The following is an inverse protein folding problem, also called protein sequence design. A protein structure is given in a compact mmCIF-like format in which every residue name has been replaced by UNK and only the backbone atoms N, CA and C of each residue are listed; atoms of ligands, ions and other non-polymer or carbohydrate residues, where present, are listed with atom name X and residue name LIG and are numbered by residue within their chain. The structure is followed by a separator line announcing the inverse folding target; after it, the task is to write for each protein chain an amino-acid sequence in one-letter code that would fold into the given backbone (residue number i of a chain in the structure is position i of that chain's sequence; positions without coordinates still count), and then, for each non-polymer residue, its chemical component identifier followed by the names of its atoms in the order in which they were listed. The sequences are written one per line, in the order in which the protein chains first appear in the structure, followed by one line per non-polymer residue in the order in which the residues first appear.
data_IF_090238723655
#
_entry.id   IF_090238723655
#
_cell.length_a   1.000
_cell.length_b   1.000
_cell.length_c   1.000
_cell.angle_alpha   90.00
_cell.angle_beta   90.00
_cell.angle_gamma   90.00
#
_symmetry.space_group_name_H-M   'P 1'
#
loop_
_entity.id
_entity.type
_entity.pdbx_description
1 polymer ?
#
# COMPACT_ATOMS: atom_id res chain seq x y z
N UNK A 1 -7.59 19.34 -34.37
CA UNK A 1 -6.04 18.87 -35.03
C UNK A 1 -5.73 18.55 -33.92
N UNK A 2 -6.01 17.62 -33.24
CA UNK A 2 -5.90 16.63 -31.63
C UNK A 2 -4.19 15.73 -32.12
N UNK A 3 -3.29 16.71 -31.91
CA UNK A 3 -1.42 15.57 -31.83
C UNK A 3 -2.03 14.90 -30.66
N UNK A 4 -2.31 13.46 -30.61
CA UNK A 4 -2.27 12.37 -30.20
C UNK A 4 -1.08 12.28 -29.06
N UNK A 5 -1.39 12.58 -27.58
CA UNK A 5 -0.13 12.86 -26.92
C UNK A 5 -0.31 11.74 -26.47
N UNK A 6 -1.11 10.59 -26.38
CA UNK A 6 -1.19 9.41 -26.17
C UNK A 6 -0.10 8.55 -27.31
N UNK A 7 0.95 9.06 -28.03
CA UNK A 7 1.85 8.43 -28.61
C UNK A 7 3.12 8.67 -28.40
N UNK A 8 3.44 10.10 -27.80
CA UNK A 8 4.98 10.23 -27.70
C UNK A 8 5.30 9.64 -26.01
N UNK A 9 4.36 9.57 -25.43
CA UNK A 9 4.56 9.05 -24.37
C UNK A 9 4.88 7.24 -24.12
N UNK A 10 4.33 6.10 -25.10
CA UNK A 10 5.14 4.93 -25.45
C UNK A 10 6.27 4.59 -24.96
N UNK A 11 7.22 5.42 -25.01
CA UNK A 11 8.59 5.34 -25.85
C UNK A 11 9.86 6.32 -24.42
N UNK A 12 9.13 6.95 -23.09
CA UNK A 12 9.71 7.76 -22.48
C UNK A 12 10.30 7.32 -21.62
N UNK A 13 11.25 7.10 -21.48
CA UNK A 13 11.89 6.66 -19.96
C UNK A 13 11.95 7.58 -18.67
N UNK A 14 11.69 8.24 -18.78
CA UNK A 14 12.11 9.14 -17.47
C UNK A 14 10.56 8.78 -16.06
N UNK A 15 9.46 8.21 -16.64
CA UNK A 15 8.69 7.93 -15.63
C UNK A 15 8.80 6.42 -14.94
N UNK A 16 9.99 5.92 -15.63
CA UNK A 16 10.44 4.43 -15.34
C UNK A 16 11.70 4.72 -14.29
N UNK A 17 12.36 5.59 -14.80
CA UNK A 17 13.65 6.14 -13.90
C UNK A 17 13.49 6.98 -12.70
N UNK A 18 12.59 7.79 -12.85
CA UNK A 18 11.60 8.19 -11.29
C UNK A 18 10.76 7.32 -10.40
N UNK A 19 10.02 6.53 -10.78
CA UNK A 19 9.89 4.87 -10.38
C UNK A 19 11.39 4.83 -9.61
N UNK A 20 12.77 4.37 -10.11
CA UNK A 20 13.53 3.25 -9.72
C UNK A 20 13.95 4.78 -8.49
N UNK A 21 13.88 6.03 -8.87
CA UNK A 21 14.96 6.69 -7.85
C UNK A 21 13.64 7.13 -6.76
N UNK A 22 12.53 6.83 -6.64
CA UNK A 22 11.70 6.84 -5.81
C UNK A 22 11.77 5.26 -4.77
N UNK A 23 11.67 4.19 -5.55
CA UNK A 23 12.09 3.49 -4.37
C UNK A 23 13.31 3.38 -3.61
N UNK A 24 14.73 3.75 -4.33
CA UNK A 24 15.95 3.57 -4.28
C UNK A 24 15.53 4.79 -2.36
N UNK A 25 15.34 5.97 -2.43
CA UNK A 25 15.16 6.84 -2.02
C UNK A 25 14.26 6.57 -0.70
N UNK A 26 12.78 5.79 -1.19
CA UNK A 26 12.44 5.30 0.44
C UNK A 26 12.95 4.27 1.03
N UNK A 27 13.84 3.52 0.01
CA UNK A 27 14.72 1.94 0.76
C UNK A 27 15.43 2.83 1.74
N UNK A 28 16.34 3.90 1.55
CA UNK A 28 17.29 4.74 1.90
C UNK A 28 16.68 5.74 3.44
N UNK A 29 15.17 6.16 3.17
CA UNK A 29 14.80 6.92 4.40
C UNK A 29 14.45 5.61 5.39
N UNK A 30 13.89 4.59 4.53
CA UNK A 30 13.30 3.27 6.02
C UNK A 30 14.60 2.93 6.71
N UNK A 31 15.76 2.52 5.89
CA UNK A 31 16.61 2.40 6.67
C UNK A 31 17.32 3.70 7.94
N UNK A 32 17.14 4.56 7.85
CA UNK A 32 17.23 5.55 8.44
C UNK A 32 16.24 5.72 9.02
N UNK A 33 15.12 5.32 9.24
CA UNK A 33 14.42 5.12 10.26
C UNK A 33 15.14 3.65 11.35
N UNK A 34 15.75 3.32 11.09
CA UNK A 34 15.99 2.13 11.80
C UNK A 34 15.34 1.01 11.55
N UNK A 35 14.35 0.61 10.65
CA UNK A 35 14.05 -0.55 9.76
C UNK A 35 14.59 -1.46 9.43
N UNK A 36 14.73 -2.78 9.85
CA UNK A 36 15.03 -3.88 9.09
C UNK A 36 15.60 -4.24 8.07
N UNK A 37 16.16 -4.64 7.05
CA UNK A 37 15.90 -5.45 5.91
C UNK A 37 15.07 -6.27 5.83
N UNK A 38 14.90 -7.63 6.37
CA UNK A 38 14.29 -8.56 6.62
C UNK A 38 14.17 -9.04 8.10
N UNK A 39 13.08 -9.65 8.41
CA UNK A 39 12.66 -10.79 9.56
C UNK A 39 14.04 -10.84 10.60
N UNK A 40 13.81 -10.34 11.95
CA UNK A 40 15.14 -10.67 12.72
C UNK A 40 15.01 -12.11 13.19
N UNK A 41 13.80 -12.82 12.33
CA UNK A 41 13.28 -14.52 12.88
C UNK A 41 14.45 -14.99 12.05
N UNK A 42 15.68 -14.32 11.20
CA UNK A 42 16.43 -15.19 10.33
C UNK A 42 16.09 -16.08 8.78
N UNK A 43 14.02 -15.59 9.01
CA UNK A 43 13.63 -16.21 7.78
C UNK A 43 12.92 -15.65 6.92
N UNK A 44 13.38 -15.85 5.27
CA UNK A 44 12.30 -14.91 4.77
C UNK A 44 11.19 -15.74 4.32
N UNK A 45 10.27 -15.28 4.01
CA UNK A 45 8.74 -15.83 3.10
C UNK A 45 8.25 -14.88 2.39
N UNK A 46 7.78 -15.16 0.81
CA UNK A 46 7.30 -14.98 -0.12
C UNK A 46 5.61 -14.13 0.12
N UNK A 47 5.16 -15.19 1.34
CA UNK A 47 3.84 -14.89 1.62
C UNK A 47 3.16 -15.33 3.48
N UNK A 48 3.17 -14.77 3.92
CA UNK A 48 2.34 -14.67 5.51
C UNK A 48 1.38 -14.94 5.37
N UNK A 49 0.24 -15.78 6.05
CA UNK A 49 -1.26 -15.72 5.74
C UNK A 49 -2.03 -15.04 6.62
N UNK A 50 -1.20 -14.92 8.10
CA UNK A 50 -1.78 -14.93 9.51
C UNK A 50 -1.28 -13.18 9.64
N UNK A 51 -2.85 -12.58 9.40
CA UNK A 51 -2.80 -11.38 9.64
C UNK A 51 -1.87 -10.47 11.63
N UNK A 52 -2.04 -11.62 12.31
CA UNK A 52 -2.18 -11.24 13.39
C UNK A 52 -0.95 -12.28 14.41
N UNK A 53 0.05 -12.53 13.47
CA UNK A 53 1.46 -13.33 13.65
C UNK A 53 2.41 -12.05 14.37
N UNK A 54 3.85 -12.43 14.63
CA UNK A 54 5.21 -11.78 14.81
C UNK A 54 5.31 -11.24 12.87
N UNK A 55 4.98 -12.52 12.04
CA UNK A 55 5.85 -12.40 11.44
C UNK A 55 4.70 -11.35 10.18
N UNK A 56 3.56 -10.89 10.34
CA UNK A 56 3.05 -10.08 9.65
C UNK A 56 3.78 -8.23 9.65
N UNK A 57 3.95 -8.05 8.08
CA UNK A 57 4.51 -6.83 8.03
C UNK A 57 6.25 -7.41 8.10
N UNK A 58 7.29 -8.19 8.27
CA UNK A 58 8.03 -8.97 8.49
C UNK A 58 8.64 -9.81 7.13
N UNK A 59 8.04 -9.91 6.46
CA UNK A 59 8.17 -11.06 4.87
C UNK A 59 8.12 -10.35 3.74
N UNK A 60 7.55 -10.61 2.78
CA UNK A 60 7.19 -9.94 1.17
C UNK A 60 6.13 -9.16 1.53
N UNK A 61 5.33 -10.43 1.81
CA UNK A 61 3.79 -10.06 1.61
C UNK A 61 2.79 -10.75 2.20
N UNK A 62 1.80 -10.19 2.91
CA UNK A 62 1.12 -10.71 4.29
C UNK A 62 -0.62 -10.20 3.48
N UNK A 63 -1.68 -10.41 4.59
CA UNK A 63 -2.83 -10.21 3.92
C UNK A 63 -3.28 -8.53 4.02
N UNK A 64 -2.58 -7.76 4.34
CA UNK A 64 -2.39 -6.41 4.38
C UNK A 64 -1.53 -5.92 2.94
N UNK A 65 -1.05 -6.45 2.31
CA UNK A 65 -0.64 -6.19 1.06
C UNK A 65 -1.73 -5.93 -0.16
N UNK A 66 -2.74 -6.88 0.36
CA UNK A 66 -4.39 -6.74 -0.20
C UNK A 66 -4.90 -5.10 -0.02
N UNK A 67 -4.50 -4.36 1.11
CA UNK A 67 -4.97 -3.10 1.38
C UNK A 67 -4.19 -2.08 0.65
N UNK A 68 -2.95 -2.48 -0.19
CA UNK A 68 -2.09 -1.83 -0.72
C UNK A 68 -2.60 -2.09 -1.92
N UNK A 69 -3.00 -2.85 -2.98
CA UNK A 69 -4.00 -2.79 -4.00
C UNK A 69 -4.78 -2.14 -4.20
N UNK A 70 -5.48 -1.79 -2.87
CA UNK A 70 -6.50 -1.34 -2.58
C UNK A 70 -6.24 0.42 -2.91
N UNK A 71 -4.93 1.06 -2.19
CA UNK A 71 -4.75 2.17 -2.55
C UNK A 71 -4.15 2.83 -4.31
N UNK A 72 -3.93 1.33 -4.71
CA UNK A 72 -3.60 1.37 -6.05
C UNK A 72 -4.20 1.83 -7.06
N UNK A 73 -6.20 1.16 -6.70
CA UNK A 73 -7.13 1.58 -7.25
C UNK A 73 -7.35 2.98 -6.87
N UNK A 74 -7.43 3.21 -5.78
CA UNK A 74 -7.66 4.58 -5.30
C UNK A 74 -6.86 5.81 -6.13
N UNK A 75 -5.45 5.70 -6.07
CA UNK A 75 -4.77 6.84 -6.73
C UNK A 75 -5.08 6.17 -8.46
N UNK A 76 -5.63 5.45 -8.92
CA UNK A 76 -5.78 5.08 -10.57
C UNK A 76 -6.67 6.09 -10.72
N UNK A 77 -7.97 5.80 -9.92
CA UNK A 77 -9.47 6.78 -10.24
C UNK A 77 -9.16 8.58 -9.75
N UNK A 78 -8.30 8.28 -8.97
CA UNK A 78 -8.34 10.22 -8.61
C UNK A 78 -6.93 10.81 -9.39
N UNK A 79 -6.17 10.00 -9.64
CA UNK A 79 -4.90 10.47 -11.11
C UNK A 79 -5.39 10.82 -12.70
N UNK A 80 -6.84 9.53 -12.56
CA UNK A 80 -7.32 9.56 -13.84
C UNK A 80 -8.41 10.82 -13.77
N UNK A 81 -9.39 11.15 -12.71
CA UNK A 81 -9.58 12.63 -12.43
C UNK A 81 -8.73 13.92 -12.81
N UNK A 82 -8.05 14.16 -11.43
CA UNK A 82 -7.27 15.09 -11.43
C UNK A 82 -5.77 15.21 -12.19
N UNK A 83 -5.52 14.47 -12.57
CA UNK A 83 -4.47 14.28 -13.72
C UNK A 83 -4.64 13.86 -15.20
N UNK A 84 -5.93 14.33 -15.93
CA UNK A 84 -5.88 13.41 -17.22
C UNK A 84 -5.20 13.63 -17.63
N UNK A 85 -4.58 15.11 -18.12
CA UNK A 85 -3.79 15.44 -19.22
C UNK A 85 -2.25 14.26 -19.02
N UNK A 86 -1.97 14.13 -17.64
CA UNK A 86 -0.58 13.65 -17.77
C UNK A 86 -0.40 11.84 -18.32
N UNK A 87 0.18 11.44 -18.99
CA UNK A 87 0.12 10.12 -19.07
C UNK A 87 0.02 8.77 -18.29
N UNK A 88 -0.40 7.80 -18.38
CA UNK A 88 -0.44 7.22 -17.14
C UNK A 88 0.78 6.44 -16.55
N UNK A 89 2.06 6.36 -17.13
CA UNK A 89 2.98 6.02 -16.46
C UNK A 89 3.35 7.24 -15.85
N UNK A 90 2.91 8.36 -15.66
CA UNK A 90 3.63 9.58 -14.76
C UNK A 90 2.69 9.34 -13.59
N UNK A 91 1.31 9.08 -14.03
CA UNK A 91 0.40 8.49 -13.05
C UNK A 91 0.59 7.82 -12.02
N UNK A 92 1.14 6.79 -12.66
CA UNK A 92 1.93 5.21 -12.17
C UNK A 92 2.99 5.67 -10.99
N UNK A 93 3.89 6.67 -11.99
CA UNK A 93 4.67 7.41 -11.03
C UNK A 93 4.06 7.58 -9.59
N UNK A 94 3.45 8.84 -10.00
CA UNK A 94 2.85 9.54 -8.46
C UNK A 94 1.77 8.68 -7.72
N UNK A 95 1.40 7.55 -8.52
CA UNK A 95 0.68 6.20 -7.24
C UNK A 95 1.95 6.04 -6.37
N UNK A 96 2.92 5.76 -6.88
CA UNK A 96 3.85 4.57 -6.66
C UNK A 96 4.83 5.71 -5.71
N UNK A 97 4.60 7.05 -5.79
CA UNK A 97 5.53 8.25 -5.00
C UNK A 97 4.53 8.23 -3.74
N UNK A 98 3.28 8.24 -3.98
CA UNK A 98 2.25 8.26 -2.52
C UNK A 98 2.48 7.50 -1.92
N UNK A 99 2.67 5.93 -2.27
CA UNK A 99 2.50 5.03 -1.54
C UNK A 99 3.79 4.85 -1.03
N UNK A 100 5.29 5.44 -1.18
CA UNK A 100 6.00 5.09 -0.79
C UNK A 100 6.56 6.28 0.31
N UNK A 101 5.69 8.03 0.15
CA UNK A 101 5.11 8.37 1.39
C UNK A 101 4.31 7.89 2.42
N UNK A 102 3.50 7.44 2.32
CA UNK A 102 2.57 6.17 3.14
C UNK A 102 3.98 5.59 3.95
N UNK A 103 4.50 4.82 3.10
CA UNK A 103 5.19 3.80 4.06
C UNK A 103 6.33 4.44 5.01
N UNK A 104 7.04 6.19 4.17
CA UNK A 104 8.13 6.44 5.28
C UNK A 104 6.90 6.99 7.14
N UNK A 105 5.49 7.65 6.32
CA UNK A 105 4.56 7.78 7.60
C UNK A 105 4.05 6.50 8.27
N UNK A 106 3.89 5.69 7.68
CA UNK A 106 3.35 4.04 8.06
C UNK A 106 4.61 3.63 9.47
N UNK A 107 5.63 3.74 9.35
CA UNK A 107 7.19 3.53 9.50
C UNK A 107 7.69 4.36 10.40
N UNK A 108 6.84 5.32 10.62
CA UNK A 108 7.51 6.29 11.71
C UNK A 108 6.93 6.05 13.31
N UNK A 109 7.75 6.51 13.99
CA UNK A 109 7.10 6.07 15.77
C UNK A 109 5.96 6.69 16.08
N UNK A 110 5.13 7.30 15.60
CA UNK A 110 4.24 8.29 15.92
C UNK A 110 2.86 7.22 15.35
N UNK A 111 3.04 6.65 13.67
CA UNK A 111 1.78 5.82 13.64
C UNK A 111 2.13 4.28 13.87
N UNK A 112 3.17 3.93 14.36
CA UNK A 112 3.60 2.47 15.13
C UNK A 112 3.12 2.69 16.51
N UNK A 113 2.83 3.90 17.12
CA UNK A 113 2.51 4.10 17.95
C UNK A 113 0.95 3.83 18.58
N UNK A 114 0.23 4.60 17.59
CA UNK A 114 -0.98 4.97 16.97
C UNK A 114 -1.54 3.32 16.72
N UNK A 115 -0.67 2.57 16.06
CA UNK A 115 -1.38 1.49 15.23
C UNK A 115 -1.44 0.26 16.98
N UNK A 116 -0.52 0.51 17.55
CA UNK A 116 -0.62 0.09 18.75
C UNK A 116 -1.41 0.40 20.26
N UNK A 117 -1.92 1.54 19.97
CA UNK A 117 -3.13 2.14 20.87
C UNK A 117 -4.21 1.40 20.44
N UNK A 118 -4.73 1.22 18.39
CA UNK A 118 -5.71 0.68 18.19
C UNK A 118 -5.60 -0.70 18.87
N UNK A 119 -4.73 -1.68 19.16
CA UNK A 119 -4.91 -3.36 19.15
C UNK A 119 -3.65 -4.03 18.94
N UNK A 120 -3.22 -3.42 17.82
CA UNK A 120 -1.97 -4.11 17.48
C UNK A 120 -0.69 -4.12 17.80
N UNK A 121 -0.52 -4.37 19.48
CA UNK A 121 0.46 -4.52 20.60
C UNK A 121 1.87 -5.43 19.71
N UNK A 122 1.71 -6.00 18.96
CA UNK A 122 3.60 -6.62 18.42
C UNK A 122 3.91 -5.90 17.67
N UNK A 123 3.31 -4.88 16.92
CA UNK A 123 3.81 -4.33 15.73
C UNK A 123 5.20 -3.34 15.92
N UNK A 124 5.84 -3.68 15.07
CA UNK A 124 7.11 -2.79 15.31
C UNK A 124 7.45 -2.03 14.34
N UNK A 125 6.41 -1.68 13.28
CA UNK A 125 6.53 -1.11 11.62
C UNK A 125 7.21 -2.57 11.15
N UNK A 126 7.31 -2.19 9.85
CA UNK A 126 7.64 -3.02 8.81
C UNK A 126 8.92 -3.34 8.65
N UNK A 127 9.36 -4.43 7.78
CA UNK A 127 10.56 -4.48 7.17
C UNK A 127 11.02 -3.82 5.59
N UNK A 128 11.99 -3.57 5.20
CA UNK A 128 12.29 -2.46 3.97
C UNK A 128 11.31 -3.47 3.40
N UNK A 129 11.87 -4.90 3.16
CA UNK A 129 11.42 -5.62 2.46
C UNK A 129 9.61 -6.09 1.98
N UNK A 130 9.33 -5.94 3.02
CA UNK A 130 7.84 -5.47 3.46
C UNK A 130 7.16 -4.39 2.34
N UNK A 131 7.81 -2.86 2.94
CA UNK A 131 7.36 -2.01 2.53
C UNK A 131 7.82 -2.27 0.70
N UNK A 132 8.48 -2.48 0.58
CA UNK A 132 8.88 -2.64 -0.82
C UNK A 132 8.08 -3.54 -1.54
N UNK A 133 7.48 -4.50 -0.97
CA UNK A 133 6.30 -5.42 -1.63
C UNK A 133 4.82 -4.91 -1.61
N UNK A 134 4.53 -4.09 -0.45
CA UNK A 134 3.42 -3.34 -0.58
C UNK A 134 3.35 -1.99 -1.46
N UNK A 135 4.42 -1.37 -1.92
CA UNK A 135 4.26 -0.40 -3.30
C UNK A 135 4.52 -0.89 -4.01
N UNK A 136 5.52 -2.07 -4.39
CA UNK A 136 4.96 -3.19 -5.67
C UNK A 136 3.32 -3.37 -5.67
N UNK A 137 2.51 -4.29 -4.50
CA UNK A 137 1.40 -4.03 -4.60
C UNK A 137 0.12 -2.82 -4.97
N UNK A 138 0.51 -1.89 -4.12
CA UNK A 138 -0.11 -0.77 -4.72
C UNK A 138 0.30 -0.13 -6.65
N UNK A 139 1.37 -0.58 -6.80
CA UNK A 139 1.59 -0.51 -8.31
C UNK A 139 0.99 -1.78 -9.54
N UNK A 140 0.80 -2.98 -8.72
CA UNK A 140 -0.01 -3.44 -9.35
C UNK A 140 -1.15 -3.43 -9.38
N UNK A 141 -1.80 -2.65 -8.62
CA UNK A 141 -3.42 -2.42 -8.48
C UNK A 141 -3.49 -1.25 -8.80
N UNK A 142 -2.88 -0.65 -9.07
CA UNK A 142 -3.08 0.64 -10.07
C UNK A 142 -3.30 0.17 -11.39
N UNK A 143 -2.34 -0.64 -12.16
CA UNK A 143 -2.21 -1.34 -13.55
C UNK A 143 -3.31 -1.79 -13.47
N UNK A 144 -3.93 -2.85 -12.61
CA UNK A 144 -5.12 -3.66 -12.68
C UNK A 144 -5.94 -2.64 -12.96
N UNK A 145 -6.74 -1.77 -11.85
CA UNK A 145 -7.75 -0.67 -11.58
C UNK A 145 -7.71 -0.02 -13.00
N UNK A 146 -6.54 0.19 -14.17
CA UNK A 146 -6.72 1.10 -15.04
C UNK A 146 -6.82 0.17 -16.58
N UNK A 147 -7.16 -1.28 -16.08
CA UNK A 147 -7.04 -2.20 -17.21
C UNK A 147 -8.46 -2.64 -17.06
N UNK A 148 -8.92 -2.54 -15.80
CA UNK A 148 -10.40 -3.33 -15.60
C UNK A 148 -11.89 -2.35 -16.07
N UNK A 149 -10.97 -0.94 -15.78
CA UNK A 149 -11.67 0.39 -15.88
C UNK A 149 -12.64 0.79 -14.53
N UNK A 150 -12.94 1.58 -14.45
CA UNK A 150 -13.96 2.61 -13.20
C UNK A 150 -14.94 1.10 -12.36
N UNK A 151 -16.10 0.70 -13.06
CA UNK A 151 -17.09 -0.21 -12.67
C UNK A 151 -16.71 -1.54 -12.57
N UNK A 152 -15.67 -1.72 -13.16
CA UNK A 152 -14.90 -3.52 -12.64
C UNK A 152 -13.86 -3.33 -11.58
N UNK A 153 -13.30 -2.28 -11.74
CA UNK A 153 -12.39 -2.38 -10.38
C UNK A 153 -13.01 -1.94 -8.92
N UNK A 154 -14.21 -1.10 -9.49
CA UNK A 154 -14.86 -0.77 -8.15
C UNK A 154 -15.55 -1.97 -7.54
N UNK A 155 -16.02 -2.54 -8.51
CA UNK A 155 -16.58 -4.06 -7.67
C UNK A 155 -15.66 -4.80 -6.99
N UNK A 156 -14.39 -5.03 -7.44
CA UNK A 156 -13.56 -6.05 -6.97
C UNK A 156 -12.75 -4.98 -5.83
N UNK A 157 -12.91 -3.71 -5.65
CA UNK A 157 -12.46 -3.25 -4.79
C UNK A 157 -13.32 -3.17 -3.39
N UNK A 158 -15.02 -3.39 -3.70
CA UNK A 158 -15.81 -3.76 -2.94
C UNK A 158 -15.39 -5.14 -2.30
N UNK A 159 -15.28 -6.05 -2.98
CA UNK A 159 -14.86 -7.42 -2.83
C UNK A 159 -14.02 -7.50 -1.87
N UNK A 160 -12.95 -6.74 -2.47
CA UNK A 160 -11.73 -7.07 -1.91
C UNK A 160 -11.64 -6.73 -0.34
N UNK A 161 -12.32 -5.28 0.31
CA UNK A 161 -12.96 -5.02 1.64
C UNK A 161 -13.85 -5.57 2.18
N UNK A 162 -14.56 -6.67 1.17
CA UNK A 162 -15.49 -7.50 2.17
C UNK A 162 -15.02 -8.51 2.96
N UNK A 163 -14.12 -9.32 1.76
CA UNK A 163 -13.29 -10.16 1.82
C UNK A 163 -12.19 -9.77 3.04
N UNK A 164 -11.59 -8.97 3.08
CA UNK A 164 -10.60 -9.08 4.47
C UNK A 164 -11.18 -8.39 5.78
N UNK A 165 -12.71 -7.79 5.51
CA UNK A 165 -12.87 -7.89 6.62
C UNK A 165 -13.81 -9.11 7.58
N UNK A 166 -13.92 -9.92 6.82
CA UNK A 166 -14.05 -11.37 7.21
C UNK A 166 -12.83 -12.22 7.43
N UNK A 167 -11.85 -12.38 6.62
CA UNK A 167 -10.54 -12.82 6.72
C UNK A 167 -9.65 -12.49 8.15
N UNK A 168 -9.38 -11.36 8.08
CA UNK A 168 -8.53 -10.69 8.84
C UNK A 168 -9.29 -9.63 10.12
N UNK A 169 -10.81 -9.71 9.99
CA UNK A 169 -11.30 -8.40 10.51
C UNK A 169 -10.89 -6.69 10.59
N UNK A 170 -10.30 -6.77 9.51
CA UNK A 170 -9.76 -5.61 9.11
C UNK A 170 -9.57 -5.46 7.63
N UNK A 171 -9.58 -3.81 7.12
CA UNK A 171 -10.04 -3.27 5.69
C UNK A 171 -9.08 -2.21 5.78
N UNK A 172 -9.25 -1.83 3.93
CA UNK A 172 -8.23 -0.35 4.23
C UNK A 172 -9.31 0.76 4.81
N UNK A 173 -10.62 0.76 4.80
CA UNK A 173 -11.79 1.68 5.04
C UNK A 173 -11.65 1.80 6.60
N UNK A 174 -11.68 0.34 7.30
CA UNK A 174 -11.41 0.53 9.09
C UNK A 174 -9.95 0.74 9.45
N UNK A 175 -8.52 0.51 8.56
CA UNK A 175 -7.42 1.02 9.23
C UNK A 175 -7.23 2.16 9.14
N UNK A 176 -7.88 3.08 8.26
CA UNK A 176 -8.08 4.64 7.87
C UNK A 176 -8.99 5.11 9.36
N UNK A 177 -9.99 4.72 9.22
CA UNK A 177 -10.91 4.98 10.40
C UNK A 177 -10.11 4.92 11.60
N UNK A 178 -9.79 3.74 12.23
CA UNK A 178 -9.40 3.20 13.23
C UNK A 178 -8.14 4.03 13.46
N UNK A 179 -7.13 4.41 12.52
CA UNK A 179 -6.04 5.12 12.48
C UNK A 179 -6.39 6.94 13.09
N UNK A 180 -7.51 7.65 12.37
CA UNK A 180 -7.54 8.89 12.57
C UNK A 180 -8.81 8.83 13.96
N UNK A 181 -9.32 8.09 13.81
CA UNK A 181 -10.40 7.90 15.48
C UNK A 181 -10.90 6.29 15.67
N UNK A 182 -10.10 5.88 16.71
CA UNK A 182 -10.23 4.39 17.41
C UNK A 182 -11.66 4.41 18.05
N UNK A 183 -12.23 3.64 17.50
CA UNK A 183 -13.39 3.14 18.29
C UNK A 183 -13.16 1.87 18.65
N UNK A 184 -14.08 1.77 20.35
CA UNK A 184 -13.24 0.84 21.51
C UNK A 184 -14.29 -0.40 21.04
N UNK A 185 -15.80 -0.19 20.16
CA UNK A 185 -16.36 -1.42 20.04
C UNK A 185 -15.91 -2.12 18.49
N UNK A 186 -14.83 -0.95 17.77
CA UNK A 186 -14.33 -1.68 16.72
C UNK A 186 -13.05 -2.81 16.60
N UNK A 187 -11.99 -2.00 17.51
CA UNK A 187 -10.81 -2.51 18.59
C UNK A 187 -11.14 -3.60 19.33
N UNK A 188 -12.54 -4.28 19.93
CA UNK A 188 -12.88 -5.49 20.88
C UNK A 188 -13.28 -6.28 19.59
N UNK A 189 -14.23 -5.45 18.62
CA UNK A 189 -14.27 -6.65 17.39
C UNK A 189 -13.48 -7.10 16.58
N UNK A 190 -12.31 -6.67 16.33
CA UNK A 190 -10.92 -6.84 15.94
C UNK A 190 -10.07 -8.11 16.52
N UNK A 191 -10.08 -7.48 17.91
CA UNK A 191 -9.27 -8.55 18.84
C UNK A 191 -10.17 -9.47 18.76
N UNK A 192 -11.37 -9.95 18.58
CA UNK A 192 -11.96 -11.51 18.54
C UNK A 192 -12.94 -11.47 19.90
N UNK A 193 -13.37 -10.22 20.28
CA UNK A 193 -14.40 -9.87 21.44
C UNK A 193 -15.94 -9.83 21.35
#
# INVERSE_FOLDING_TARGET
MGLDASVADKRSIWPWLAIVLTLVAVTFQLYYQGRLWLCSCGQFFLWVGEARSSNTSQHLLDPYSFTHVLHGFVFCWLLGWFAPRLSWTWRLWLAITAEAVWEVIENSNFVIQRYREAGALGYFGDTIVNSLGDIAMCGFGFVLARYLGFVRSLALFVALEVVLLFWIRDSLVLNVVTLIYPIEWIEQWQAGY
#
